data_IF_188697511037
#
_entry.id   IF_188697511037
#
_cell.length_a   1.000
_cell.length_b   1.000
_cell.length_c   1.000
_cell.angle_alpha   90.00
_cell.angle_beta   90.00
_cell.angle_gamma   90.00
#
_symmetry.space_group_name_H-M   'P 1'
#
loop_
_entity.id
_entity.type
_entity.pdbx_description
1 polymer ?
#
# COMPACT_ATOMS: atom_id res chain seq x y z
N UNK A 1 -5.10 -6.67 -25.63
CA UNK A 1 -4.69 -6.17 -24.78
C UNK A 1 -5.10 -7.03 -23.59
N UNK A 2 -4.50 -7.95 -22.92
CA UNK A 2 -5.17 -8.93 -22.24
C UNK A 2 -5.84 -8.54 -20.73
N UNK A 3 -6.85 -8.27 -20.29
CA UNK A 3 -7.06 -7.97 -19.15
C UNK A 3 -6.47 -9.13 -17.76
N UNK A 4 -5.92 -8.44 -17.23
CA UNK A 4 -5.08 -9.20 -15.98
C UNK A 4 -6.66 -9.58 -15.21
N UNK A 5 -6.01 -10.74 -15.15
CA UNK A 5 -7.57 -11.83 -13.86
C UNK A 5 -7.48 -10.76 -12.63
N UNK A 6 -8.65 -10.26 -12.59
CA UNK A 6 -8.51 -9.58 -10.94
C UNK A 6 -8.77 -10.73 -10.05
N UNK A 7 -7.44 -10.46 -9.07
CA UNK A 7 -7.10 -11.42 -7.98
C UNK A 7 -8.85 -11.62 -7.06
N UNK A 8 -9.27 -12.50 -6.44
CA UNK A 8 -10.16 -12.74 -5.62
C UNK A 8 -9.28 -11.62 -4.23
N UNK A 9 -10.39 -10.89 -3.58
CA UNK A 9 -9.88 -10.31 -2.34
C UNK A 9 -8.73 -11.39 -1.51
N UNK A 10 -7.65 -10.61 -1.29
CA UNK A 10 -6.03 -10.87 -0.55
C UNK A 10 -6.22 -10.56 0.53
N UNK A 11 -5.43 -10.82 1.47
CA UNK A 11 -5.40 -10.00 2.79
C UNK A 11 -5.00 -8.60 2.29
N UNK A 12 -5.09 -7.47 3.08
CA UNK A 12 -5.12 -6.17 3.05
C UNK A 12 -3.44 -6.06 3.38
N UNK A 13 -2.50 -5.55 2.34
CA UNK A 13 -0.95 -5.38 2.45
C UNK A 13 -0.49 -3.93 2.12
N UNK A 14 0.37 -3.13 3.09
CA UNK A 14 1.97 -1.93 2.34
C UNK A 14 2.54 -3.01 2.23
N UNK A 15 3.57 -2.99 1.03
CA UNK A 15 4.82 -3.75 0.98
C UNK A 15 5.93 -2.12 0.74
N UNK A 16 6.68 -2.10 1.04
CA UNK A 16 7.78 -0.84 0.08
C UNK A 16 9.04 -1.10 0.66
N UNK A 17 9.66 -1.65 -0.28
CA UNK A 17 10.87 -2.18 -0.77
C UNK A 17 12.45 -0.98 -0.47
N UNK A 18 13.49 -2.09 -0.78
CA UNK A 18 14.88 -0.70 0.11
C UNK A 18 14.98 -0.03 -1.10
N UNK A 19 13.99 0.22 -2.36
CA UNK A 19 14.35 1.64 -3.32
C UNK A 19 13.09 2.55 -3.63
N UNK A 20 12.45 2.20 -2.53
CA UNK A 20 10.94 3.00 -2.35
C UNK A 20 9.76 2.86 -2.92
N UNK A 21 10.13 1.50 -3.90
CA UNK A 21 9.01 1.35 -5.08
C UNK A 21 8.02 0.27 -4.11
N UNK A 22 6.88 -0.55 -4.26
CA UNK A 22 5.99 -0.88 -3.76
C UNK A 22 4.95 -1.50 -4.37
N UNK A 23 3.80 -2.33 -3.56
CA UNK A 23 2.49 -2.75 -3.83
C UNK A 23 1.76 -2.28 -2.63
N UNK A 24 0.47 -1.75 -2.60
CA UNK A 24 -0.92 -1.81 -1.94
C UNK A 24 -1.64 -2.46 -2.04
N UNK A 25 -2.59 -3.29 -1.42
CA UNK A 25 -3.57 -4.21 -1.59
C UNK A 25 -4.65 -4.17 -0.27
N UNK A 26 -6.05 -3.67 -0.66
CA UNK A 26 -6.95 -3.75 0.47
C UNK A 26 -8.37 -3.46 -0.54
N UNK A 27 -9.25 -4.41 -0.25
CA UNK A 27 -10.67 -4.39 -0.58
C UNK A 27 -10.49 -5.14 -2.11
N UNK A 28 -11.21 -4.03 -3.15
CA UNK A 28 -10.79 -4.30 -4.50
C UNK A 28 -9.61 -3.78 -4.87
N UNK A 29 -8.80 -2.98 -4.29
CA UNK A 29 -7.79 -1.66 -4.64
C UNK A 29 -6.13 -2.88 -4.82
N UNK A 30 -5.78 -2.71 -6.31
CA UNK A 30 -4.21 -2.80 -6.12
C UNK A 30 -3.44 -1.59 -6.72
N UNK A 31 -2.59 -1.48 -6.45
CA UNK A 31 -1.58 -0.17 -6.67
C UNK A 31 -0.25 -0.58 -6.52
N UNK A 32 0.68 -0.16 -7.51
CA UNK A 32 1.96 -0.05 -7.60
C UNK A 32 2.42 1.08 -6.51
N UNK A 33 3.06 1.07 -5.55
CA UNK A 33 3.81 2.35 -5.48
C UNK A 33 5.33 2.88 -5.36
N UNK A 34 5.29 4.21 -5.71
CA UNK A 34 6.72 4.97 -5.54
C UNK A 34 6.56 6.06 -4.62
N UNK A 35 7.53 5.80 -3.83
CA UNK A 35 7.72 6.47 -2.34
C UNK A 35 8.98 7.05 -1.30
N UNK A 36 9.14 7.40 -0.92
CA UNK A 36 10.11 8.63 -0.62
C UNK A 36 10.47 8.21 0.71
N UNK A 37 11.68 7.22 1.36
CA UNK A 37 11.61 7.39 3.02
C UNK A 37 11.63 8.77 3.46
N UNK A 38 10.86 9.02 4.74
CA UNK A 38 11.33 10.10 5.90
C UNK A 38 11.95 9.85 6.97
N UNK A 39 12.17 10.66 7.91
CA UNK A 39 12.77 10.39 9.09
C UNK A 39 12.26 9.25 10.16
N UNK A 40 11.28 9.02 9.93
CA UNK A 40 9.69 8.42 10.67
C UNK A 40 8.95 7.19 10.28
N UNK A 41 9.11 7.00 8.69
CA UNK A 41 8.81 6.24 7.49
C UNK A 41 8.47 6.69 6.07
N UNK A 42 7.30 6.59 5.72
CA UNK A 42 7.83 6.64 3.87
C UNK A 42 6.59 7.71 3.43
N UNK A 43 6.42 8.85 2.60
CA UNK A 43 5.70 9.19 1.86
C UNK A 43 5.85 9.10 0.93
N UNK A 44 4.41 8.61 -0.16
CA UNK A 44 4.27 7.79 -1.27
C UNK A 44 3.31 7.97 -2.09
N UNK A 45 3.60 8.07 -3.90
CA UNK A 45 2.30 8.45 -5.03
C UNK A 45 1.79 6.68 -4.77
N UNK A 46 0.69 6.43 -5.23
CA UNK A 46 0.20 5.16 -5.79
C UNK A 46 -0.48 5.51 -7.00
N UNK A 47 -0.43 3.96 -8.17
CA UNK A 47 -1.02 3.82 -8.79
C UNK A 47 -1.75 2.61 -9.10
N UNK A 48 -2.96 2.47 -9.93
CA UNK A 48 -3.24 1.08 -9.55
C UNK A 48 -4.81 1.48 -10.40
N UNK A 49 -5.93 0.09 -9.87
CA UNK A 49 -7.26 -0.42 -9.97
C UNK A 49 -7.86 -0.40 -8.50
N UNK A 50 -9.51 -0.03 -9.05
CA UNK A 50 -10.17 0.02 -8.02
C UNK A 50 -11.51 -0.61 -8.51
N UNK A 51 -11.81 -1.90 -7.58
CA UNK A 51 -13.35 -2.54 -8.46
C UNK A 51 -12.97 -2.70 -10.31
N UNK A 52 -12.04 -2.35 -10.58
CA UNK A 52 -11.64 -2.33 -11.92
C UNK A 52 -11.34 -1.13 -12.87
N UNK A 53 -11.71 0.14 -11.88
CA UNK A 53 -11.81 1.25 -12.53
C UNK A 53 -10.10 1.79 -12.19
N UNK A 54 -9.48 2.79 -13.25
CA UNK A 54 -8.26 2.74 -12.99
C UNK A 54 -8.29 4.09 -11.40
N UNK A 55 -7.55 4.43 -10.88
CA UNK A 55 -7.16 5.59 -9.50
C UNK A 55 -6.09 5.28 -9.20
N UNK A 56 -6.09 6.67 -8.48
CA UNK A 56 -4.89 7.21 -8.29
C UNK A 56 -4.91 8.15 -7.32
N UNK A 57 -3.42 8.05 -6.41
CA UNK A 57 -3.61 8.85 -5.02
C UNK A 57 -2.25 9.17 -4.36
N UNK A 58 -2.38 9.28 -3.21
CA UNK A 58 -0.90 9.72 -2.09
C UNK A 58 -0.61 9.01 -0.99
N UNK A 59 -0.49 8.83 -0.39
CA UNK A 59 -0.34 8.23 1.29
C UNK A 59 1.01 8.55 1.89
N UNK A 60 1.19 8.33 3.07
CA UNK A 60 1.83 8.20 4.15
C UNK A 60 1.71 6.90 5.11
N UNK A 61 2.90 6.25 5.74
CA UNK A 61 3.18 5.19 6.87
C UNK A 61 4.64 5.69 7.77
N UNK A 62 4.05 6.29 8.93
CA UNK A 62 5.29 6.47 9.79
C UNK A 62 5.47 5.14 10.87
N UNK A 63 6.35 4.64 11.59
CA UNK A 63 7.16 3.78 12.46
C UNK A 63 6.55 4.19 13.81
N UNK A 64 5.89 3.09 14.27
CA UNK A 64 5.73 3.39 15.65
C UNK A 64 6.36 2.88 16.37
N UNK A 65 6.33 3.51 18.13
CA UNK A 65 7.12 2.48 18.85
C UNK A 65 7.07 1.22 19.22
N UNK A 66 5.93 0.19 19.17
CA UNK A 66 5.11 -0.73 19.17
C UNK A 66 6.08 -1.49 17.76
N UNK A 67 6.47 -1.02 17.02
CA UNK A 67 6.97 -1.76 15.69
C UNK A 67 5.88 -1.43 14.75
N UNK A 68 4.45 -1.07 14.80
CA UNK A 68 3.44 -1.31 13.92
C UNK A 68 3.80 0.13 12.87
N UNK A 69 3.22 -0.07 11.64
CA UNK A 69 3.00 0.75 10.87
C UNK A 69 1.73 1.61 11.45
N UNK A 70 1.42 3.06 11.39
CA UNK A 70 0.16 3.91 11.47
C UNK A 70 0.23 5.15 9.68
N UNK A 71 -1.01 4.58 9.08
CA UNK A 71 -0.42 6.00 8.16
C UNK A 71 -1.85 6.14 7.73
N UNK A 72 -2.06 6.55 6.14
CA UNK A 72 -3.33 6.86 5.33
C UNK A 72 -2.78 6.66 4.11
N UNK A 73 -4.47 6.47 3.22
CA UNK A 73 -4.20 5.85 1.66
C UNK A 73 -5.66 6.77 1.28
N UNK A 74 -5.00 8.13 0.77
CA UNK A 74 -6.22 9.07 0.05
C UNK A 74 -6.08 9.09 -1.36
N UNK A 75 -7.67 8.70 -2.15
CA UNK A 75 -7.50 9.07 -3.30
C UNK A 75 -7.58 10.13 -3.95
N UNK A 76 -7.08 10.85 -5.03
CA UNK A 76 -6.75 12.17 -5.60
C UNK A 76 -7.95 12.75 -5.84
N UNK A 77 -9.08 11.76 -5.70
CA UNK A 77 -10.52 12.33 -6.19
C UNK A 77 -11.72 11.40 -5.36
N UNK A 78 -11.17 11.25 -4.16
CA UNK A 78 -12.13 10.26 -3.50
C UNK A 78 -11.47 10.51 -1.89
N UNK A 79 -12.16 9.90 -1.23
CA UNK A 79 -12.00 9.24 -0.08
C UNK A 79 -10.64 9.19 1.02
N UNK A 80 -10.15 9.45 1.92
CA UNK A 80 -8.74 8.99 2.50
C UNK A 80 -9.32 7.96 3.70
N UNK A 81 -8.52 7.04 3.74
CA UNK A 81 -8.44 6.05 5.10
C UNK A 81 -7.00 5.41 5.73
N UNK A 82 -7.50 5.97 7.40
CA UNK A 82 -6.32 5.35 8.11
C UNK A 82 -5.95 4.30 8.01
N UNK A 83 -4.86 3.65 8.02
CA UNK A 83 -4.98 2.02 8.61
C UNK A 83 -3.60 1.80 10.02
N UNK A 84 -3.78 0.70 10.58
CA UNK A 84 -2.72 0.34 11.03
C UNK A 84 -2.21 -0.90 10.79
N UNK A 85 -0.88 -1.22 10.19
CA UNK A 85 -0.38 -2.39 9.72
C UNK A 85 0.31 -3.08 10.88
N UNK A 86 0.59 -4.65 10.67
CA UNK A 86 1.85 -4.82 11.88
C UNK A 86 2.28 -5.61 10.56
N UNK A 87 3.77 -6.12 11.18
CA UNK A 87 4.69 -6.17 10.57
C UNK A 87 4.27 -7.58 9.66
N UNK A 88 4.62 -8.22 7.96
CA UNK A 88 3.96 -8.98 7.82
C UNK A 88 4.69 -10.41 8.60
N UNK A 89 4.44 -11.65 9.10
CA UNK A 89 5.11 -12.52 9.61
C UNK A 89 5.81 -12.99 8.23
N UNK A 90 7.99 -12.87 8.73
CA UNK A 90 8.32 -13.35 7.34
C UNK A 90 8.06 -14.81 8.02
N UNK A 91 7.66 -15.86 6.54
CA UNK A 91 8.13 -16.91 6.87
C UNK A 91 9.04 -16.97 6.26
N UNK A 92 10.02 -17.76 6.94
CA UNK A 92 11.42 -17.87 6.65
C UNK A 92 11.74 -19.37 6.63
N UNK A 93 11.38 -19.67 5.63
CA UNK A 93 11.00 -21.11 4.72
C UNK A 93 12.44 -21.22 4.64
N UNK A 94 12.92 -21.45 4.96
CA UNK A 94 14.70 -22.35 5.16
C UNK A 94 13.96 -23.60 5.53
#
# INVERSE_FOLDING_TARGET
MAARPTRPVGPAFLRINDDGTGEIAFGALTAAVDGDFTASGVDFDWNGADEGDQVTGSGWADLRDDGKLEGEIAYDNGDETSFIAEPWPFSAAC
#
